data_IF_113455483186
#
_entry.id   IF_113455483186
#
_cell.length_a   1.000
_cell.length_b   1.000
_cell.length_c   1.000
_cell.angle_alpha   90.00
_cell.angle_beta   90.00
_cell.angle_gamma   90.00
#
_symmetry.space_group_name_H-M   'P 1'
#
loop_
_entity.id
_entity.type
_entity.pdbx_description
1 polymer ?
#
# COMPACT_ATOMS: atom_id res chain seq x y z
N UNK A 1 -28.88 44.25 -25.70
CA UNK A 1 -29.06 43.33 -25.10
C UNK A 1 -28.25 42.74 -25.28
N UNK A 2 -28.24 41.75 -26.07
CA UNK A 2 -27.58 40.71 -27.10
C UNK A 2 -25.64 41.21 -26.90
N UNK A 3 -25.31 42.21 -27.21
CA UNK A 3 -23.96 42.85 -26.98
C UNK A 3 -23.50 43.09 -25.75
N UNK A 4 -24.45 43.21 -24.51
CA UNK A 4 -24.05 43.29 -23.18
C UNK A 4 -23.70 41.66 -23.07
N UNK A 5 -24.75 40.90 -22.69
CA UNK A 5 -24.72 39.61 -22.66
C UNK A 5 -23.22 38.56 -23.31
N UNK A 6 -23.19 38.98 -24.93
CA UNK A 6 -21.64 38.62 -25.33
C UNK A 6 -20.63 38.95 -24.48
N UNK A 7 -20.53 40.67 -24.31
CA UNK A 7 -19.72 41.13 -23.33
C UNK A 7 -19.12 40.35 -22.31
N UNK A 8 -19.76 39.96 -21.22
CA UNK A 8 -20.06 40.09 -20.24
C UNK A 8 -19.90 38.00 -20.10
N UNK A 9 -20.23 37.10 -21.43
CA UNK A 9 -19.40 36.08 -21.50
C UNK A 9 -18.01 36.19 -21.69
N UNK A 10 -17.87 36.96 -22.98
CA UNK A 10 -16.19 36.86 -22.78
C UNK A 10 -15.33 37.11 -21.87
N UNK A 11 -15.62 38.34 -21.32
CA UNK A 11 -15.52 38.70 -19.49
C UNK A 11 -15.25 37.47 -18.93
N UNK A 12 -15.92 37.04 -18.60
CA UNK A 12 -16.11 35.78 -17.61
C UNK A 12 -14.54 34.28 -18.09
N UNK A 13 -15.62 34.16 -19.57
CA UNK A 13 -14.47 32.95 -20.34
C UNK A 13 -12.80 33.47 -20.11
N UNK A 14 -12.46 34.76 -20.33
CA UNK A 14 -11.09 35.45 -20.19
C UNK A 14 -10.42 35.24 -18.72
N UNK A 15 -11.71 35.58 -17.50
CA UNK A 15 -11.51 35.41 -16.30
C UNK A 15 -11.16 34.61 -15.65
N UNK A 16 -11.83 32.85 -16.72
CA UNK A 16 -11.74 31.85 -15.91
C UNK A 16 -10.45 31.11 -16.82
N UNK A 17 -10.11 31.91 -17.84
CA UNK A 17 -8.49 31.34 -18.78
C UNK A 17 -7.23 32.31 -18.03
N UNK A 18 -7.21 33.43 -17.48
CA UNK A 18 -6.26 33.96 -16.30
C UNK A 18 -6.66 32.86 -15.23
N UNK A 19 -7.62 32.46 -14.50
CA UNK A 19 -7.81 31.98 -13.13
C UNK A 19 -6.81 30.86 -13.73
N UNK A 20 -6.61 29.97 -14.71
CA UNK A 20 -5.83 28.81 -15.03
C UNK A 20 -4.25 29.01 -14.34
N UNK A 21 -3.99 30.17 -14.32
CA UNK A 21 -2.05 30.91 -14.22
C UNK A 21 -1.98 30.53 -13.17
N UNK A 22 -2.97 30.47 -11.93
CA UNK A 22 -2.95 30.30 -10.43
C UNK A 22 -2.43 29.55 -9.92
N UNK A 23 -1.29 29.20 -9.54
CA UNK A 23 -0.22 28.53 -8.95
C UNK A 23 -1.40 26.97 -8.08
N UNK A 24 -1.53 25.90 -8.88
CA UNK A 24 -1.75 24.76 -7.99
C UNK A 24 -1.15 24.55 -6.70
N UNK A 25 -1.88 24.29 -5.60
CA UNK A 25 -1.80 24.21 -4.07
C UNK A 25 -0.58 23.32 -4.04
N UNK A 26 0.73 23.26 -3.74
CA UNK A 26 2.12 22.17 -3.90
C UNK A 26 1.99 21.65 -2.72
N UNK A 27 1.52 22.36 -1.26
CA UNK A 27 1.31 21.53 -0.30
C UNK A 27 0.39 20.03 -0.54
N UNK A 28 -0.22 19.70 -1.57
CA UNK A 28 -1.12 18.90 -1.39
C UNK A 28 0.12 17.96 -2.27
N UNK A 29 0.82 18.04 -2.88
CA UNK A 29 1.73 17.34 -4.13
C UNK A 29 2.67 16.44 -3.20
N UNK A 30 2.17 15.91 -1.93
CA UNK A 30 3.73 15.19 -1.15
C UNK A 30 3.21 13.65 -1.46
N UNK A 31 3.62 12.89 -0.90
CA UNK A 31 2.92 11.83 -0.01
C UNK A 31 2.04 12.11 0.95
N UNK A 32 1.94 12.93 1.51
CA UNK A 32 1.20 13.47 2.94
C UNK A 32 0.55 11.84 3.95
N UNK A 33 -0.77 12.02 4.27
CA UNK A 33 -1.25 10.85 4.79
C UNK A 33 -1.47 9.62 4.02
N UNK A 34 -0.80 9.40 3.21
CA UNK A 34 -1.12 8.41 1.82
C UNK A 34 -0.33 6.97 2.33
N UNK A 35 0.86 7.64 2.76
CA UNK A 35 1.46 6.61 3.30
C UNK A 35 1.46 5.50 3.88
N UNK A 36 1.34 4.44 3.85
CA UNK A 36 1.64 2.90 5.25
C UNK A 36 2.77 3.19 6.17
N UNK A 37 2.41 2.63 7.06
CA UNK A 37 3.41 2.59 7.78
C UNK A 37 3.86 1.13 7.84
N UNK A 38 4.95 0.72 7.75
CA UNK A 38 5.81 -0.93 8.02
C UNK A 38 6.41 -0.86 9.21
N UNK A 39 6.49 -2.01 9.75
CA UNK A 39 7.20 -2.52 10.51
C UNK A 39 8.05 -3.46 9.77
N UNK A 40 9.40 -3.51 10.06
CA UNK A 40 10.46 -3.99 9.60
C UNK A 40 11.10 -4.57 10.25
N UNK A 41 11.64 -6.02 10.18
CA UNK A 41 12.90 -6.78 11.02
C UNK A 41 14.04 -5.70 11.20
N UNK A 42 15.04 -6.31 11.95
CA UNK A 42 16.43 -5.82 11.96
C UNK A 42 17.68 -5.51 10.95
N UNK A 43 16.90 -6.13 9.29
CA UNK A 43 17.30 -6.75 8.75
C UNK A 43 16.85 -5.93 6.93
N UNK A 44 15.68 -5.44 7.38
CA UNK A 44 14.59 -4.89 6.81
C UNK A 44 13.74 -5.69 5.93
N UNK A 45 13.71 -6.77 6.69
CA UNK A 45 12.61 -7.52 5.87
C UNK A 45 11.04 -7.25 6.61
N UNK A 46 9.96 -7.08 5.83
CA UNK A 46 8.64 -6.68 5.95
C UNK A 46 8.11 -7.83 7.35
N UNK A 47 7.82 -7.35 8.34
CA UNK A 47 6.95 -7.67 9.46
C UNK A 47 5.19 -7.66 9.13
N UNK A 48 5.44 -6.49 9.27
CA UNK A 48 3.68 -6.16 8.84
C UNK A 48 3.56 -4.85 7.65
N UNK A 49 2.66 -4.08 7.64
CA UNK A 49 2.21 -2.85 6.56
C UNK A 49 0.89 -2.49 7.35
N UNK A 50 1.35 -1.16 7.88
CA UNK A 50 -0.14 -0.85 8.67
C UNK A 50 -0.72 0.26 7.35
N UNK A 51 -1.92 -0.20 7.24
CA UNK A 51 -3.01 0.66 6.60
C UNK A 51 -2.71 2.49 6.78
N UNK A 52 -2.64 3.11 5.91
CA UNK A 52 -2.51 4.75 6.04
C UNK A 52 -3.86 4.88 6.27
N UNK A 53 -4.26 6.40 6.61
CA UNK A 53 -5.61 7.05 7.17
C UNK A 53 -6.56 7.03 6.35
N UNK A 54 -6.02 7.29 5.15
CA UNK A 54 -6.90 6.66 3.76
C UNK A 54 -7.25 5.25 3.38
N UNK A 55 -6.97 4.36 4.15
CA UNK A 55 -7.22 2.81 4.85
C UNK A 55 -6.34 2.14 3.33
N UNK A 56 -5.28 2.16 3.01
CA UNK A 56 -4.33 1.72 1.42
C UNK A 56 -3.23 1.52 2.45
N UNK A 57 -2.56 0.67 1.16
CA UNK A 57 -1.55 0.74 1.47
C UNK A 57 -0.57 1.17 0.16
N UNK A 58 0.27 2.30 0.55
CA UNK A 58 0.55 2.82 -0.13
C UNK A 58 2.62 3.34 0.01
N UNK A 59 3.19 2.80 -0.74
CA UNK A 59 4.63 3.28 -0.60
C UNK A 59 4.98 4.25 -1.91
N UNK A 60 5.27 5.59 -1.31
CA UNK A 60 5.44 6.57 -2.27
C UNK A 60 6.95 6.12 -3.28
N UNK A 61 7.19 5.66 -4.41
CA UNK A 61 8.55 5.82 -4.89
C UNK A 61 8.15 7.22 -6.17
N UNK A 62 9.67 7.24 -6.60
CA UNK A 62 10.07 8.30 -7.78
C UNK A 62 9.97 7.53 -9.06
N UNK A 63 10.09 8.49 -10.68
CA UNK A 63 10.20 7.65 -11.84
C UNK A 63 11.17 6.88 -11.77
N UNK A 64 12.43 6.82 -11.26
CA UNK A 64 13.26 6.49 -11.62
C UNK A 64 13.41 4.91 -10.53
N UNK A 65 12.32 4.73 -9.72
CA UNK A 65 12.27 3.14 -9.47
C UNK A 65 10.50 2.82 -9.59
N UNK A 66 10.35 3.12 -10.74
CA UNK A 66 9.00 2.55 -11.85
C UNK A 66 9.74 1.91 -13.05
N UNK A 67 9.46 1.00 -13.39
CA UNK A 67 9.74 -0.06 -14.66
C UNK A 67 9.26 0.89 -15.22
N UNK A 68 10.66 1.48 -16.91
CA UNK A 68 9.95 2.13 -17.85
C UNK A 68 9.02 1.03 -18.69
N UNK A 69 8.70 -0.14 -18.50
CA UNK A 69 7.69 -0.71 -19.05
C UNK A 69 5.86 -0.09 -18.89
N UNK A 70 6.33 0.08 -17.23
CA UNK A 70 5.01 0.45 -16.77
C UNK A 70 4.41 2.22 -17.45
N UNK A 71 5.55 2.97 -17.04
CA UNK A 71 5.16 4.57 -17.32
C UNK A 71 4.37 4.01 -18.50
N UNK A 72 5.36 3.41 -19.82
CA UNK A 72 4.87 3.15 -21.33
C UNK A 72 3.32 2.72 -21.41
N UNK A 73 3.14 1.35 -20.09
CA UNK A 73 2.09 0.70 -20.45
C UNK A 73 0.75 1.86 -19.85
N UNK A 74 0.94 2.06 -18.67
CA UNK A 74 0.03 3.76 -17.89
C UNK A 74 -0.32 4.50 -19.20
N UNK A 75 0.58 5.56 -19.48
CA UNK A 75 0.50 6.32 -21.18
C UNK A 75 -0.46 5.75 -21.75
N UNK A 76 -0.40 4.46 -22.62
CA UNK A 76 -0.94 3.85 -22.95
C UNK A 76 -2.27 3.61 -23.38
N UNK A 77 -2.49 2.90 -21.52
CA UNK A 77 -3.92 2.90 -21.54
C UNK A 77 -4.59 3.64 -21.09
N UNK A 78 -4.23 4.63 -20.42
CA UNK A 78 -5.49 5.74 -20.09
C UNK A 78 -5.12 7.08 -20.75
N UNK A 79 -3.83 7.62 -21.13
CA UNK A 79 -4.12 9.34 -21.86
C UNK A 79 -2.64 8.49 -22.69
N UNK A 80 -2.84 8.43 -24.56
CA UNK A 80 -2.28 8.18 -25.49
C UNK A 80 -1.18 9.59 -25.61
N UNK A 81 -2.21 10.76 -25.16
CA UNK A 81 -1.41 11.85 -25.66
C UNK A 81 -1.00 12.57 -24.76
N UNK A 82 -0.58 12.02 -23.53
CA UNK A 82 -0.56 12.39 -22.49
C UNK A 82 0.76 13.69 -22.26
N UNK A 83 1.60 13.68 -22.97
CA UNK A 83 3.09 14.42 -23.67
C UNK A 83 3.03 15.57 -24.34
N UNK A 84 1.71 15.99 -24.76
CA UNK A 84 1.33 16.56 -25.96
C UNK A 84 0.23 17.79 -25.79
N UNK A 85 -0.58 17.30 -24.35
CA UNK A 85 -1.84 18.31 -23.85
C UNK A 85 -1.35 18.79 -22.94
N UNK A 86 -1.70 20.58 -22.39
CA UNK A 86 -1.90 20.46 -20.85
C UNK A 86 -2.83 20.29 -20.04
N UNK A 87 -3.00 18.99 -20.23
CA UNK A 87 -3.87 18.75 -18.63
C UNK A 87 -5.07 18.12 -19.28
N UNK A 88 -5.49 18.77 -20.40
CA UNK A 88 -7.10 18.13 -21.17
C UNK A 88 -7.01 18.13 -22.24
N UNK A 89 -7.16 16.36 -22.91
CA UNK A 89 -7.44 16.42 -23.87
C UNK A 89 -9.00 16.50 -24.71
N UNK A 90 -8.95 17.60 -25.52
CA UNK A 90 -10.24 18.51 -25.98
C UNK A 90 -10.47 17.23 -27.13
N UNK A 91 -9.22 17.04 -28.12
CA UNK A 91 -10.06 16.05 -29.24
C UNK A 91 -10.25 14.70 -28.97
N UNK A 92 -9.81 14.22 -27.10
CA UNK A 92 -10.22 13.06 -27.06
C UNK A 92 -11.55 12.74 -26.16
N UNK A 93 -11.94 14.19 -26.27
CA UNK A 93 -13.54 14.60 -25.16
C UNK A 93 -14.17 14.97 -26.07
N UNK A 94 -14.53 15.70 -27.25
CA UNK A 94 -15.07 15.54 -28.18
C UNK A 94 -15.32 14.54 -28.85
N UNK A 95 -14.45 13.79 -29.29
CA UNK A 95 -14.71 12.11 -30.00
C UNK A 95 -15.47 11.89 -28.67
N UNK A 96 -14.95 11.76 -27.05
CA UNK A 96 -15.95 10.46 -26.39
C UNK A 96 -17.45 10.86 -26.67
N UNK A 97 -17.45 12.64 -26.24
CA UNK A 97 -18.80 12.63 -26.11
C UNK A 97 -19.65 12.56 -27.17
N UNK A 98 -19.10 12.95 -29.13
CA UNK A 98 -19.50 12.12 -29.93
C UNK A 98 -19.86 10.90 -29.42
N UNK A 99 -19.15 9.76 -29.60
CA UNK A 99 -19.05 8.58 -29.76
C UNK A 99 -20.03 7.96 -28.53
N UNK A 100 -20.45 8.78 -27.21
CA UNK A 100 -21.81 8.17 -25.93
C UNK A 100 -22.91 9.32 -26.78
N UNK A 101 -23.09 10.21 -27.33
CA UNK A 101 -24.61 10.51 -27.57
C UNK A 101 -24.64 9.42 -29.23
N UNK A 102 -24.05 9.15 -29.76
CA UNK A 102 -24.72 8.44 -30.69
C UNK A 102 -24.85 6.71 -30.34
N UNK A 103 -24.57 6.20 -28.83
CA UNK A 103 -24.65 5.01 -28.29
C UNK A 103 -25.40 5.53 -27.44
N UNK A 104 -26.11 6.20 -27.42
CA UNK A 104 -27.00 6.53 -26.01
C UNK A 104 -26.39 5.97 -24.36
N UNK A 105 -25.15 5.62 -24.32
CA UNK A 105 -24.71 5.40 -23.52
C UNK A 105 -23.25 5.58 -22.90
N UNK A 106 -22.58 5.94 -22.04
CA UNK A 106 -21.53 6.33 -21.51
C UNK A 106 -20.24 4.88 -22.28
N UNK A 107 -19.89 4.95 -23.22
CA UNK A 107 -18.74 3.83 -23.95
C UNK A 107 -17.51 4.54 -23.65
N UNK A 108 -17.23 5.50 -24.05
CA UNK A 108 -15.78 6.00 -23.78
C UNK A 108 -15.80 7.30 -23.04
N UNK A 109 -14.77 6.92 -21.94
CA UNK A 109 -14.13 7.98 -21.19
C UNK A 109 -12.89 8.82 -21.49
N UNK A 110 -12.55 10.03 -21.57
CA UNK A 110 -12.17 10.99 -21.98
C UNK A 110 -11.15 11.77 -20.63
N UNK A 111 -10.95 11.35 -19.94
CA UNK A 111 -10.21 11.49 -18.86
C UNK A 111 -8.92 11.44 -18.88
N UNK A 112 -7.83 12.52 -18.36
CA UNK A 112 -6.61 12.50 -18.58
C UNK A 112 -5.80 11.77 -17.28
N UNK A 113 -4.55 11.59 -17.22
CA UNK A 113 -3.45 11.16 -16.31
C UNK A 113 -3.86 12.32 -15.10
N UNK A 114 -3.70 13.76 -15.65
CA UNK A 114 -3.81 15.11 -14.94
C UNK A 114 -5.08 15.05 -14.24
N UNK A 115 -6.04 15.30 -14.96
CA UNK A 115 -7.44 15.17 -14.42
C UNK A 115 -8.06 13.65 -13.08
N UNK A 116 -7.19 12.89 -13.24
CA UNK A 116 -7.34 11.31 -12.36
C UNK A 116 -6.22 12.23 -11.29
N UNK A 117 -5.46 12.85 -11.59
CA UNK A 117 -4.51 12.87 -10.21
C UNK A 117 -5.25 14.04 -9.50
N UNK A 118 -5.95 14.91 -10.46
CA UNK A 118 -6.94 16.27 -9.15
C UNK A 118 -8.44 15.65 -8.65
N UNK A 119 -8.39 14.55 -9.05
CA UNK A 119 -9.50 13.08 -8.39
C UNK A 119 -9.38 13.06 -7.26
N UNK A 120 -7.79 12.23 -7.21
CA UNK A 120 -7.40 11.34 -5.83
C UNK A 120 -7.15 12.29 -5.15
N UNK A 121 -6.73 13.80 -5.50
CA UNK A 121 -5.96 14.45 -4.05
C UNK A 121 -7.47 15.56 -4.22
N UNK A 122 -8.41 15.56 -4.40
CA UNK A 122 -9.86 16.22 -4.46
C UNK A 122 -10.92 15.50 -4.74
N UNK A 123 -11.39 14.33 -3.80
CA UNK A 123 -12.31 13.10 -3.81
C UNK A 123 -13.46 13.97 -3.47
N UNK A 124 -14.62 13.80 -4.53
CA UNK A 124 -16.34 14.46 -5.04
C UNK A 124 -16.82 13.71 -5.31
N UNK A 125 -18.32 14.03 -5.37
CA UNK A 125 -19.22 12.95 -5.67
C UNK A 125 -19.15 13.52 -7.48
N UNK A 126 -19.62 12.76 -8.37
CA UNK A 126 -19.44 12.79 -10.01
C UNK A 126 -20.70 13.61 -10.07
N UNK A 127 -20.11 14.42 -10.62
CA UNK A 127 -21.03 15.30 -11.12
C UNK A 127 -20.27 15.99 -12.75
N UNK A 128 -21.38 16.74 -13.33
CA UNK A 128 -20.69 17.65 -14.62
C UNK A 128 -20.05 18.73 -13.68
N UNK A 129 -20.53 19.42 -13.16
CA UNK A 129 -20.00 20.32 -12.37
C UNK A 129 -18.35 20.15 -12.28
N UNK A 130 -18.63 19.19 -11.43
CA UNK A 130 -17.11 18.84 -10.76
C UNK A 130 -15.77 18.08 -11.81
N UNK A 131 -16.59 17.84 -13.09
CA UNK A 131 -15.95 17.29 -14.20
C UNK A 131 -15.46 18.66 -14.51
N UNK A 132 -16.47 19.86 -14.85
CA UNK A 132 -15.25 21.21 -15.09
C UNK A 132 -14.49 21.64 -14.37
N UNK A 133 -14.64 21.61 -12.92
CA UNK A 133 -13.70 21.99 -11.68
C UNK A 133 -12.19 20.79 -11.77
N UNK A 134 -12.79 19.60 -12.19
CA UNK A 134 -10.89 18.40 -12.36
C UNK A 134 -10.75 19.16 -13.39
N UNK A 135 -11.53 19.72 -14.69
CA UNK A 135 -10.35 19.88 -15.84
C UNK A 135 -9.83 21.03 -15.70
N UNK A 136 -10.71 21.93 -15.07
CA UNK A 136 -9.61 23.81 -14.69
C UNK A 136 -8.44 23.12 -13.42
N UNK A 137 -8.67 22.48 -12.71
CA UNK A 137 -7.44 21.95 -12.19
C UNK A 137 -6.38 21.88 -12.25
N UNK A 138 -6.76 20.68 -13.78
CA UNK A 138 -5.92 19.60 -14.35
C UNK A 138 -4.88 20.75 -15.29
N UNK A 139 -5.67 21.83 -15.19
CA UNK A 139 -4.75 22.94 -16.48
C UNK A 139 -3.78 23.53 -15.63
N UNK A 140 -4.18 23.91 -14.36
CA UNK A 140 -3.60 24.55 -13.50
C UNK A 140 -2.02 23.48 -12.67
N UNK A 141 -2.77 22.57 -12.69
CA UNK A 141 -1.35 21.40 -12.40
C UNK A 141 -0.31 21.33 -13.11
N UNK A 142 -0.80 20.91 -14.21
CA UNK A 142 0.49 21.00 -15.40
C UNK A 142 1.12 22.54 -16.11
N UNK A 143 0.27 23.52 -15.25
CA UNK A 143 1.19 24.58 -15.48
C UNK A 143 2.37 24.96 -14.59
N UNK A 144 1.97 23.93 -13.28
CA UNK A 144 2.49 24.01 -11.98
C UNK A 144 3.69 23.28 -11.87
N UNK A 145 3.13 22.00 -12.21
CA UNK A 145 4.82 21.16 -13.10
C UNK A 145 4.95 20.40 -13.38
N UNK A 146 5.92 19.46 -13.78
CA UNK A 146 6.00 18.92 -15.25
C UNK A 146 5.51 17.64 -15.09
N UNK A 147 5.24 17.15 -16.55
CA UNK A 147 4.60 15.73 -16.86
C UNK A 147 5.19 14.68 -15.93
N UNK A 148 6.41 14.73 -15.84
CA UNK A 148 7.02 13.50 -14.88
C UNK A 148 6.35 13.40 -13.21
N UNK A 149 6.35 15.04 -12.90
CA UNK A 149 5.96 15.33 -11.68
C UNK A 149 4.33 14.73 -11.41
N UNK A 150 3.87 14.81 -12.45
CA UNK A 150 2.38 14.39 -12.49
C UNK A 150 1.89 12.98 -12.69
N UNK A 151 3.09 12.15 -13.38
CA UNK A 151 2.96 10.88 -13.48
C UNK A 151 3.47 10.07 -12.47
N UNK A 152 4.35 11.28 -11.23
CA UNK A 152 4.90 10.68 -10.45
C UNK A 152 3.26 10.67 -8.67
N UNK A 153 2.60 11.81 -9.01
CA UNK A 153 1.66 11.76 -8.32
C UNK A 153 0.18 10.83 -8.36
N UNK A 154 0.48 10.63 -10.20
CA UNK A 154 -0.41 9.07 -10.66
C UNK A 154 -0.43 8.07 -10.30
N UNK A 155 0.85 7.70 -10.14
CA UNK A 155 1.30 5.64 -10.18
C UNK A 155 1.32 5.62 -8.35
N UNK A 156 1.96 6.87 -7.55
CA UNK A 156 1.36 6.75 -6.44
C UNK A 156 0.29 6.86 -5.81
N UNK A 157 -0.74 7.70 -6.22
CA UNK A 157 -2.23 8.01 -5.81
C UNK A 157 -2.92 7.06 -6.38
N UNK A 158 -3.32 6.63 -7.27
CA UNK A 158 -4.25 5.40 -8.00
C UNK A 158 -4.28 4.44 -7.73
N UNK A 159 -6.05 3.71 -7.15
CA UNK A 159 -5.86 2.78 -6.58
C UNK A 159 -5.81 1.31 -7.81
N UNK A 160 -5.20 0.40 -7.04
CA UNK A 160 -5.05 -1.17 -7.94
C UNK A 160 -5.72 -2.33 -7.43
N UNK A 161 -6.73 -1.53 -6.74
CA UNK A 161 -7.52 -2.45 -5.82
C UNK A 161 -7.00 -3.80 -4.32
N UNK A 162 -7.64 -3.98 -3.95
CA UNK A 162 -7.35 -4.61 -2.61
C UNK A 162 -6.23 -3.99 -1.14
N UNK A 163 -6.94 -2.52 -1.79
CA UNK A 163 -6.33 -1.93 -0.41
C UNK A 163 -4.76 -1.58 -1.20
N UNK A 164 -4.39 -2.10 -2.50
CA UNK A 164 -2.87 -1.24 -2.82
C UNK A 164 -3.01 0.09 -3.56
N UNK A 165 -3.00 1.35 -2.91
CA UNK A 165 -2.41 2.73 -3.49
C UNK A 165 -1.37 2.60 -3.97
N UNK A 166 -0.95 3.45 -5.10
CA UNK A 166 -0.12 3.31 -5.35
C UNK A 166 0.64 2.26 -6.30
N UNK A 167 1.34 2.16 -7.21
CA UNK A 167 2.45 1.27 -7.84
C UNK A 167 3.16 0.43 -7.15
N UNK A 168 4.06 1.05 -6.39
CA UNK A 168 5.12 -0.28 -5.58
C UNK A 168 3.79 -1.36 -4.29
N UNK A 169 3.29 -0.37 -3.96
CA UNK A 169 2.08 -1.76 -2.89
C UNK A 169 1.78 -2.61 -4.45
N UNK A 170 0.99 -1.78 -5.36
CA UNK A 170 0.69 -3.09 -6.22
C UNK A 170 1.23 -4.03 -6.66
N UNK A 171 3.15 -3.51 -6.96
CA UNK A 171 3.99 -4.81 -7.80
C UNK A 171 4.23 -5.49 -6.30
N UNK A 172 3.96 -5.30 -4.90
CA UNK A 172 4.30 -6.25 -4.14
C UNK A 172 3.53 -6.74 -3.53
N UNK A 173 2.25 -6.76 -3.90
CA UNK A 173 0.51 -7.12 -3.32
C UNK A 173 0.78 -8.17 -4.27
N UNK A 174 0.67 -8.04 -5.79
CA UNK A 174 0.44 -9.04 -6.86
C UNK A 174 1.87 -9.83 -7.44
N UNK A 175 3.08 -9.61 -7.30
CA UNK A 175 4.46 -10.21 -7.68
C UNK A 175 5.30 -9.90 -6.75
N UNK A 176 5.27 -9.69 -5.43
CA UNK A 176 5.70 -9.54 -4.56
C UNK A 176 7.44 -9.32 -4.87
N UNK A 177 7.83 -8.41 -5.82
CA UNK A 177 8.84 -7.53 -6.27
C UNK A 177 8.98 -5.85 -6.54
N UNK A 178 9.59 -5.43 -6.17
CA UNK A 178 9.43 -3.92 -6.91
C UNK A 178 8.94 -3.18 -8.00
N UNK A 179 8.50 -2.35 -8.65
CA UNK A 179 7.74 -1.56 -9.44
C UNK A 179 8.52 -1.67 -10.49
N UNK A 180 10.05 -1.55 -9.88
CA UNK A 180 11.30 -1.04 -10.81
C UNK A 180 11.89 -2.08 -11.63
N UNK A 181 11.14 -3.69 -11.11
CA UNK A 181 11.00 -4.46 -11.66
C UNK A 181 10.43 -5.25 -12.80
N UNK A 182 9.51 -4.61 -12.64
CA UNK A 182 8.17 -5.43 -13.55
C UNK A 182 8.49 -5.44 -15.00
N UNK A 183 8.15 -6.72 -15.49
CA UNK A 183 8.11 -6.52 -16.87
C UNK A 183 7.58 -6.21 -17.54
N UNK A 184 7.36 -5.85 -18.69
CA UNK A 184 6.64 -5.56 -19.65
C UNK A 184 4.94 -6.33 -19.42
N UNK A 185 5.00 -7.82 -19.18
CA UNK A 185 3.72 -8.46 -19.16
C UNK A 185 2.89 -7.49 -17.95
N UNK A 186 4.13 -8.09 -16.65
CA UNK A 186 3.50 -7.43 -15.62
C UNK A 186 2.80 -5.88 -15.75
N UNK A 187 3.71 -5.16 -16.34
CA UNK A 187 3.36 -3.46 -16.25
C UNK A 187 2.18 -3.60 -16.89
N UNK A 188 1.62 -4.29 -18.33
CA UNK A 188 0.37 -4.15 -18.77
C UNK A 188 -0.38 -4.40 -17.81
N UNK A 189 -0.26 -5.23 -17.44
CA UNK A 189 -1.06 -6.10 -16.07
C UNK A 189 -1.38 -5.11 -15.55
N UNK A 190 -0.60 -4.52 -14.21
CA UNK A 190 -1.25 -3.50 -13.16
C UNK A 190 -1.70 -2.34 -13.70
N UNK A 191 -0.94 -2.04 -15.24
CA UNK A 191 -1.65 -0.35 -15.91
C UNK A 191 -3.45 -1.19 -16.22
N UNK A 192 -3.95 -1.96 -16.62
CA UNK A 192 -5.14 -2.44 -17.13
C UNK A 192 -5.88 -2.59 -15.34
N UNK A 193 -5.72 -2.61 -14.00
CA UNK A 193 -6.73 -2.23 -13.19
C UNK A 193 -7.18 -1.07 -12.85
N UNK A 194 -6.77 -0.01 -13.32
CA UNK A 194 -7.00 1.27 -12.48
C UNK A 194 -8.58 1.55 -13.37
N UNK A 195 -8.67 0.96 -14.37
CA UNK A 195 -10.10 1.51 -14.78
C UNK A 195 -11.04 0.91 -14.30
N UNK A 196 -10.94 0.25 -13.58
CA UNK A 196 -12.14 -0.61 -12.79
C UNK A 196 -11.56 -1.65 -11.73
N UNK A 197 -11.01 -0.89 -10.47
CA UNK A 197 -9.97 -1.99 -9.69
C UNK A 197 -11.39 -3.14 -9.34
N UNK A 198 -12.68 -2.69 -9.25
CA UNK A 198 -13.25 -3.69 -8.59
C UNK A 198 -13.73 -4.79 -9.26
N UNK A 199 -14.04 -4.03 -10.56
CA UNK A 199 -14.15 -5.65 -11.53
C UNK A 199 -13.12 -6.22 -12.26
N UNK A 200 -11.82 -5.16 -12.62
CA UNK A 200 -10.56 -6.36 -12.85
C UNK A 200 -9.61 -6.23 -12.00
N UNK A 201 -10.21 -6.83 -10.62
CA UNK A 201 -9.87 -7.77 -9.49
C UNK A 201 -9.13 -9.10 -9.76
N UNK A 202 -7.68 -9.07 -9.43
CA UNK A 202 -6.75 -10.65 -10.12
C UNK A 202 -7.37 -11.29 -9.36
N UNK A 203 -8.46 -11.46 -7.92
CA UNK A 203 -8.46 -12.60 -7.46
C UNK A 203 -9.98 -12.86 -7.71
N UNK A 204 -10.56 -11.93 -8.60
CA UNK A 204 -12.04 -11.96 -8.54
C UNK A 204 -12.49 -12.30 -10.42
N UNK A 205 -11.63 -12.00 -11.20
CA UNK A 205 -11.46 -11.54 -12.73
C UNK A 205 -10.44 -11.55 -13.48
N UNK A 206 -9.85 -12.85 -13.49
CA UNK A 206 -8.18 -13.07 -14.28
C UNK A 206 -8.45 -12.86 -15.19
N UNK A 207 -9.51 -13.28 -16.19
CA UNK A 207 -9.72 -13.55 -17.21
C UNK A 207 -10.05 -11.78 -18.20
N UNK A 208 -10.87 -11.35 -17.12
CA UNK A 208 -11.42 -9.95 -18.22
C UNK A 208 -10.37 -8.92 -17.86
N UNK A 209 -9.40 -9.38 -16.84
CA UNK A 209 -7.91 -8.57 -16.70
C UNK A 209 -6.73 -8.70 -17.75
N UNK A 210 -6.68 -10.38 -18.03
CA UNK A 210 -5.57 -10.68 -18.91
C UNK A 210 -6.34 -10.22 -20.75
N UNK A 211 -7.05 -10.22 -20.69
CA UNK A 211 -7.91 -9.33 -22.09
C UNK A 211 -7.20 -8.40 -21.94
N UNK A 212 -7.75 -7.63 -21.05
CA UNK A 212 -7.36 -6.30 -21.18
C UNK A 212 -5.59 -5.56 -21.15
N UNK A 213 -4.88 -6.77 -20.93
CA UNK A 213 -3.37 -6.69 -20.76
C UNK A 213 -2.58 -6.67 -21.96
N UNK A 214 -3.23 -7.47 -22.67
CA UNK A 214 -3.43 -8.15 -24.00
C UNK A 214 -3.50 -6.67 -24.74
N UNK A 215 -4.59 -6.54 -24.71
CA UNK A 215 -4.71 -4.66 -25.62
C UNK A 215 -3.83 -4.18 -25.18
N UNK A 216 -3.28 -3.75 -24.17
CA UNK A 216 -2.72 -2.91 -23.77
C UNK A 216 -1.22 -3.14 -24.27
N UNK A 217 -0.78 -4.28 -24.48
CA UNK A 217 0.13 -4.48 -25.21
C UNK A 217 0.45 -4.27 -26.43
N UNK A 218 -0.62 -5.19 -27.30
CA UNK A 218 -1.22 -4.79 -28.76
C UNK A 218 -0.68 -3.61 -29.07
N UNK A 219 -1.59 -2.50 -27.89
CA UNK A 219 -1.63 -1.32 -28.66
C UNK A 219 -0.44 -0.56 -28.12
N UNK A 220 0.58 -0.80 -27.27
CA UNK A 220 1.62 -0.48 -26.59
C UNK A 220 2.42 -0.61 -28.39
N UNK A 221 2.50 -2.07 -28.50
CA UNK A 221 3.37 -2.30 -29.73
C UNK A 221 2.78 -1.45 -31.08
N UNK A 222 1.58 -1.20 -31.29
CA UNK A 222 0.91 -0.12 -32.45
C UNK A 222 1.46 1.49 -32.04
N UNK A 223 2.03 1.40 -30.97
CA UNK A 223 2.31 3.20 -30.77
C UNK A 223 3.65 3.20 -30.99
N UNK A 224 4.58 1.99 -31.43
CA UNK A 224 6.01 1.73 -31.01
C UNK A 224 6.62 2.21 -30.12
N UNK A 225 5.72 2.03 -28.66
CA UNK A 225 6.46 2.44 -27.62
C UNK A 225 7.19 1.36 -26.92
N UNK A 226 7.07 -0.39 -27.31
CA UNK A 226 7.95 -1.48 -27.51
C UNK A 226 7.88 -1.91 -28.77
N UNK A 227 8.71 -3.10 -29.13
CA UNK A 227 9.27 -3.36 -30.25
C UNK A 227 8.07 -4.29 -30.36
N UNK A 228 7.87 -5.29 -32.07
CA UNK A 228 7.05 -6.12 -31.77
C UNK A 228 7.27 -7.51 -31.30
N UNK A 229 8.75 -8.04 -31.04
CA UNK A 229 9.14 -9.12 -30.32
C UNK A 229 9.14 -9.00 -28.97
N UNK A 230 9.27 -7.65 -28.39
CA UNK A 230 8.89 -7.49 -26.87
C UNK A 230 7.51 -7.70 -26.45
N UNK A 231 6.81 -7.40 -27.69
CA UNK A 231 4.98 -7.55 -27.63
C UNK A 231 5.07 -9.03 -27.53
N UNK A 232 5.62 -9.83 -28.41
CA UNK A 232 5.24 -11.34 -28.99
C UNK A 232 6.32 -11.91 -27.53
N UNK A 233 7.04 -11.70 -26.81
CA UNK A 233 7.28 -12.34 -25.49
C UNK A 233 6.40 -12.19 -24.45
N UNK A 234 5.93 -10.84 -24.44
CA UNK A 234 5.28 -10.53 -23.01
C UNK A 234 3.84 -11.02 -23.10
N UNK A 235 3.67 -11.30 -24.48
CA UNK A 235 2.16 -11.83 -24.71
C UNK A 235 1.86 -13.20 -24.81
N UNK A 236 2.98 -13.70 -24.24
CA UNK A 236 3.29 -15.24 -24.58
C UNK A 236 3.57 -15.77 -22.73
N UNK A 237 3.89 -14.77 -22.03
CA UNK A 237 4.54 -14.76 -20.79
C UNK A 237 3.38 -15.21 -19.55
N UNK A 238 3.57 -16.40 -19.15
CA UNK A 238 2.54 -16.70 -17.79
C UNK A 238 2.61 -15.78 -16.56
N UNK A 239 1.86 -14.79 -16.27
CA UNK A 239 2.15 -14.49 -14.93
C UNK A 239 1.64 -15.06 -13.86
N UNK A 240 2.46 -15.13 -12.39
CA UNK A 240 2.53 -15.82 -11.36
C UNK A 240 2.00 -14.55 -10.48
N UNK A 241 0.55 -14.66 -9.98
CA UNK A 241 0.30 -13.42 -8.95
C UNK A 241 -0.07 -14.59 -7.68
N UNK A 242 0.53 -13.44 -7.02
CA UNK A 242 0.85 -13.54 -5.39
C UNK A 242 -0.60 -14.28 -4.58
N UNK A 243 -1.05 -14.77 -3.74
CA UNK A 243 -2.59 -15.14 -2.91
C UNK A 243 -3.08 -14.17 -2.36
N UNK A 244 -3.79 -14.16 -2.56
CA UNK A 244 -4.17 -12.87 -1.09
C UNK A 244 -4.37 -13.24 -0.07
N UNK A 245 -3.41 -12.28 0.91
CA UNK A 245 -3.20 -11.96 2.15
C UNK A 245 -1.45 -11.60 1.85
N UNK A 246 -1.55 -10.12 2.81
CA UNK A 246 -0.44 -9.47 2.94
C UNK A 246 0.61 -10.72 3.99
N UNK A 247 1.41 -10.28 3.67
CA UNK A 247 2.78 -10.56 5.04
C UNK A 247 2.71 -9.97 6.09
N UNK A 248 2.24 -10.73 7.32
CA UNK A 248 1.99 -10.58 8.67
C UNK A 248 2.76 -11.58 9.17
N UNK A 249 3.87 -11.32 9.58
CA UNK A 249 4.78 -11.80 10.55
C UNK A 249 4.94 -11.48 12.05
N UNK A 250 5.37 -12.28 13.36
CA UNK A 250 5.27 -11.52 13.97
C UNK A 250 4.37 -10.70 14.75
N UNK A 251 3.20 -11.05 14.81
CA UNK A 251 1.92 -10.20 15.08
C UNK A 251 1.81 -10.09 16.39
N UNK A 252 2.03 -10.56 17.14
CA UNK A 252 1.96 -10.00 18.80
C UNK A 252 3.47 -8.87 19.13
N UNK A 253 4.24 -9.55 18.07
CA UNK A 253 5.61 -8.26 18.06
C UNK A 253 5.31 -6.45 17.93
N UNK A 254 4.39 -6.65 16.38
CA UNK A 254 4.05 -5.78 15.73
C UNK A 254 3.17 -4.93 16.26
N UNK A 255 1.76 -5.76 17.13
CA UNK A 255 0.76 -4.98 17.81
C UNK A 255 2.04 -4.63 19.12
N UNK A 256 2.58 -5.12 19.69
CA UNK A 256 3.25 -4.19 21.17
C UNK A 256 4.20 -3.15 20.49
N UNK A 257 4.94 -3.06 19.22
CA UNK A 257 5.78 -2.23 18.64
C UNK A 257 4.78 -0.73 18.31
N UNK A 258 3.27 -0.80 17.71
CA UNK A 258 2.06 -0.21 17.59
C UNK A 258 1.64 0.32 18.79
N UNK A 259 1.72 -0.03 20.01
CA UNK A 259 1.30 0.36 21.31
C UNK A 259 2.54 1.51 22.02
N UNK A 260 3.64 0.95 21.38
CA UNK A 260 4.65 2.56 21.48
C UNK A 260 5.25 3.26 20.86
N UNK A 261 4.02 3.52 19.63
CA UNK A 261 4.15 4.40 18.74
C UNK A 261 3.12 5.59 19.16
N UNK A 262 2.70 6.75 19.46
CA UNK A 262 1.78 7.68 19.39
C UNK A 262 1.10 7.95 18.13
N UNK A 263 -0.33 7.73 18.41
CA UNK A 263 -0.51 7.91 17.30
C UNK A 263 -0.58 9.22 16.30
N UNK A 264 -0.22 10.42 16.62
CA UNK A 264 0.20 11.58 16.29
C UNK A 264 1.32 11.27 15.62
N UNK A 265 2.57 10.17 15.85
CA UNK A 265 3.31 9.90 15.24
C UNK A 265 3.14 9.11 13.99
N UNK A 266 2.51 8.68 13.76
CA UNK A 266 2.42 7.35 13.17
C UNK A 266 1.98 8.35 11.46
N UNK A 267 1.43 9.43 11.08
CA UNK A 267 1.10 10.07 10.07
C UNK A 267 2.78 10.50 9.45
N UNK A 268 2.96 10.44 8.12
CA UNK A 268 4.55 10.74 7.69
C UNK A 268 5.82 9.93 7.90
N UNK A 269 5.42 8.55 9.16
CA UNK A 269 6.55 7.51 8.94
C UNK A 269 6.17 6.19 8.24
N UNK A 270 7.14 6.38 6.92
CA UNK A 270 7.38 5.54 6.11
C UNK A 270 7.53 3.91 6.43
N UNK A 271 8.32 4.10 8.01
CA UNK A 271 8.95 2.35 8.03
C UNK A 271 9.55 2.51 9.86
N UNK A 272 9.49 1.73 10.50
CA UNK A 272 10.08 1.55 11.61
C UNK A 272 11.00 0.36 11.82
N UNK A 273 12.10 0.27 12.00
CA UNK A 273 12.94 -0.92 11.71
C UNK A 273 13.07 -1.01 13.41
N UNK A 274 13.14 -2.43 13.39
CA UNK A 274 12.90 -2.98 14.70
C UNK A 274 14.49 -3.86 15.48
N UNK A 275 14.40 -4.43 16.42
CA UNK A 275 15.11 -5.14 17.03
C UNK A 275 15.11 -6.51 16.67
N UNK A 276 13.78 -7.27 16.11
CA UNK A 276 13.38 -8.47 15.67
C UNK A 276 14.36 -8.99 14.91
N UNK A 277 14.91 -10.16 14.89
CA UNK A 277 15.26 -10.98 14.32
C UNK A 277 13.78 -12.35 13.15
N UNK A 278 13.66 -11.24 11.74
CA UNK A 278 12.58 -12.08 11.19
C UNK A 278 13.08 -13.82 11.50
N UNK A 279 14.27 -14.13 11.29
CA UNK A 279 14.52 -15.76 10.91
C UNK A 279 14.59 -16.67 12.10
N UNK A 280 14.88 -15.99 13.54
CA UNK A 280 14.48 -16.83 14.56
C UNK A 280 13.45 -16.21 15.15
N UNK A 281 12.58 -15.55 14.91
CA UNK A 281 10.77 -15.18 15.03
C UNK A 281 10.49 -16.57 14.38
N UNK A 282 10.32 -16.76 12.86
CA UNK A 282 10.03 -17.76 12.21
C UNK A 282 10.10 -19.39 12.91
N UNK A 283 11.88 -19.26 13.34
CA UNK A 283 11.87 -20.63 13.93
C UNK A 283 11.16 -21.01 15.26
N UNK A 284 11.32 -19.79 16.35
CA UNK A 284 10.68 -20.21 17.28
C UNK A 284 8.71 -20.46 17.39
N UNK A 285 8.36 -19.73 16.32
CA UNK A 285 7.20 -19.70 16.02
C UNK A 285 6.58 -21.31 16.20
N UNK A 286 7.53 -21.81 15.11
CA UNK A 286 7.50 -23.54 14.21
C UNK A 286 7.85 -24.60 15.74
N UNK A 287 9.16 -23.90 16.61
CA UNK A 287 9.36 -24.62 17.88
C UNK A 287 8.33 -24.53 18.97
N UNK A 288 7.79 -23.27 19.16
CA UNK A 288 6.31 -23.34 20.36
C UNK A 288 5.32 -23.95 19.98
N UNK A 289 5.02 -23.90 18.90
CA UNK A 289 3.88 -24.48 18.12
C UNK A 289 4.03 -26.13 18.25
N UNK A 290 5.04 -26.58 18.12
CA UNK A 290 5.04 -28.52 18.02
C UNK A 290 5.09 -28.67 19.78
N UNK A 291 5.72 -28.27 20.38
CA UNK A 291 5.98 -28.15 21.41
C UNK A 291 4.54 -28.11 22.54
N UNK A 292 3.96 -26.72 22.26
CA UNK A 292 2.56 -27.07 22.93
C UNK A 292 1.34 -28.40 22.21
N UNK A 293 1.72 -28.21 20.90
CA UNK A 293 1.07 -29.51 20.05
C UNK A 293 1.78 -30.64 20.94
N UNK A 294 3.10 -31.00 21.87
CA UNK A 294 3.25 -32.62 22.31
C UNK A 294 2.75 -32.67 23.46
N UNK A 295 2.03 -31.34 23.75
CA UNK A 295 1.42 -31.09 25.56
C UNK A 295 0.23 -30.69 25.71
N UNK A 296 -0.62 -31.28 24.74
CA UNK A 296 -2.32 -30.58 24.48
C UNK A 296 -2.63 -31.16 25.06
N UNK A 297 -2.37 -33.04 25.48
CA UNK A 297 -3.13 -33.47 26.45
C UNK A 297 -3.51 -33.41 27.64
N UNK A 298 -2.29 -32.48 28.02
CA UNK A 298 -2.01 -31.58 29.44
C UNK A 298 -2.93 -30.74 29.55
N UNK A 299 -3.97 -30.42 29.01
CA UNK A 299 -4.79 -29.41 29.13
C UNK A 299 -4.43 -27.50 28.78
N UNK A 300 -2.91 -28.18 28.27
CA UNK A 300 -2.15 -26.62 27.71
C UNK A 300 -2.22 -26.20 26.52
N UNK A 301 -2.77 -25.37 26.02
CA UNK A 301 -3.58 -24.82 24.79
C UNK A 301 -2.80 -23.51 24.52
N UNK A 302 -1.99 -22.97 25.29
CA UNK A 302 -1.38 -21.82 24.85
C UNK A 302 0.12 -21.50 25.33
N UNK A 303 0.69 -20.67 25.03
CA UNK A 303 2.08 -20.53 25.77
C UNK A 303 3.01 -18.85 25.24
N UNK A 304 4.04 -18.66 25.52
CA UNK A 304 4.62 -17.27 25.14
C UNK A 304 6.08 -17.31 25.23
N UNK A 305 7.16 -16.84 23.96
CA UNK A 305 8.15 -17.29 24.44
C UNK A 305 8.98 -15.54 23.86
N UNK A 306 10.20 -15.27 24.58
CA UNK A 306 10.44 -14.11 24.40
C UNK A 306 12.24 -14.30 24.51
N UNK A 307 13.17 -13.81 23.50
CA UNK A 307 14.90 -13.91 23.48
C UNK A 307 14.45 -12.44 23.69
N UNK A 308 15.81 -11.92 24.46
CA UNK A 308 16.55 -10.62 24.81
C UNK A 308 17.81 -11.11 24.39
N UNK A 309 18.51 -10.16 24.06
CA UNK A 309 19.97 -10.17 23.88
C UNK A 309 20.45 -9.82 25.32
N UNK A 310 21.56 -10.13 25.94
CA UNK A 310 21.84 -9.94 27.17
C UNK A 310 22.45 -8.63 27.17
N UNK A 311 23.45 -8.31 26.15
CA UNK A 311 24.77 -7.42 25.78
C UNK A 311 23.71 -6.10 25.67
N UNK A 312 22.60 -6.04 24.92
CA UNK A 312 22.09 -5.18 24.49
C UNK A 312 20.57 -4.40 25.00
N UNK A 313 19.84 -5.98 25.84
CA UNK A 313 18.23 -5.51 26.14
C UNK A 313 17.50 -5.52 24.78
N UNK A 314 18.24 -6.10 23.77
CA UNK A 314 17.28 -6.28 22.67
C UNK A 314 16.28 -7.28 22.21
N UNK A 315 15.17 -6.79 22.24
CA UNK A 315 13.84 -8.17 21.72
C UNK A 315 14.32 -8.65 20.75
N UNK A 316 14.79 -9.37 20.25
CA UNK A 316 15.71 -10.73 19.46
C UNK A 316 13.85 -11.60 18.27
N UNK A 317 13.31 -11.68 19.40
CA UNK A 317 11.69 -12.93 18.97
C UNK A 317 11.28 -12.68 20.72
N UNK A 318 9.82 -12.29 20.18
CA UNK A 318 8.37 -12.26 20.58
C UNK A 318 7.31 -13.21 20.21
N UNK A 319 6.98 -14.02 20.55
CA UNK A 319 6.24 -15.12 20.00
C UNK A 319 4.69 -14.75 21.75
N UNK A 320 3.78 -14.73 21.30
CA UNK A 320 2.81 -14.06 22.18
C UNK A 320 1.56 -15.01 22.65
N UNK A 321 1.65 -16.09 21.28
CA UNK A 321 0.73 -17.31 21.51
C UNK A 321 1.38 -18.62 20.60
N UNK A 322 0.22 -19.35 20.77
CA UNK A 322 0.33 -20.94 19.77
C UNK A 322 0.55 -20.17 18.30
N UNK A 323 -0.81 -19.43 18.39
CA UNK A 323 -1.34 -19.00 16.41
C UNK A 323 -2.38 -18.13 17.02
N UNK A 324 -1.65 -16.65 16.55
CA UNK A 324 -2.72 -15.45 17.12
C UNK A 324 -3.52 -15.17 16.06
N UNK A 325 -4.15 -16.18 15.24
CA UNK A 325 -4.89 -16.13 14.47
C UNK A 325 -6.35 -17.12 15.04
N UNK A 326 -5.77 -17.89 15.84
CA UNK A 326 -6.67 -18.76 16.84
C UNK A 326 -7.71 -18.47 17.63
N UNK A 327 -8.59 -17.79 17.31
CA UNK A 327 -9.82 -17.28 18.30
C UNK A 327 -10.71 -17.83 19.32
N UNK A 328 -10.50 -19.02 19.17
CA UNK A 328 -11.64 -20.22 20.05
C UNK A 328 -10.40 -20.53 21.36
N UNK A 329 -8.91 -20.34 20.81
CA UNK A 329 -8.42 -19.96 22.23
C UNK A 329 -7.82 -19.05 22.54
N UNK A 330 -7.85 -17.94 22.35
CA UNK A 330 -7.92 -16.82 22.71
C UNK A 330 -6.45 -16.09 22.41
N UNK A 331 -5.93 -16.74 20.70
CA UNK A 331 -4.69 -16.59 20.18
C UNK A 331 -4.19 -14.64 20.39
N UNK A 332 -4.80 -13.98 20.17
CA UNK A 332 -4.85 -12.24 20.00
C UNK A 332 -4.26 -12.22 21.70
N UNK A 333 -4.91 -12.37 22.78
CA UNK A 333 -3.56 -12.44 23.72
C UNK A 333 -2.30 -12.81 24.04
N UNK A 334 -1.20 -11.36 23.96
CA UNK A 334 -0.01 -11.99 24.04
C UNK A 334 0.07 -11.91 25.58
N UNK A 335 0.67 -13.60 25.44
CA UNK A 335 1.19 -14.29 26.98
C UNK A 335 2.52 -13.83 27.19
N UNK A 336 3.88 -12.89 26.75
CA UNK A 336 4.55 -12.81 27.33
C UNK A 336 4.43 -11.17 27.56
N UNK A 337 3.00 -10.68 27.66
CA UNK A 337 2.82 -9.18 27.98
C UNK A 337 1.93 -9.23 29.47
N UNK A 338 1.06 -10.22 29.07
CA UNK A 338 -0.16 -10.29 30.12
C UNK A 338 -0.06 -10.73 31.57
N UNK A 339 -0.44 -9.61 32.70
CA UNK A 339 -0.22 -9.86 33.88
C UNK A 339 -0.97 -11.65 34.36
N UNK A 340 0.19 -12.05 34.85
CA UNK A 340 -0.07 -13.55 35.60
C UNK A 340 0.60 -13.61 36.74
N UNK A 341 -0.02 -14.77 37.52
CA UNK A 341 0.42 -15.18 38.51
C UNK A 341 1.91 -15.38 38.83
N UNK A 342 3.38 -15.03 39.29
CA UNK A 342 4.33 -15.44 39.04
C UNK A 342 4.78 -17.16 39.81
N UNK A 343 4.17 -17.47 40.77
CA UNK A 343 4.05 -18.56 41.16
C UNK A 343 5.82 -18.94 41.79
N UNK A 344 6.25 -19.92 41.36
CA UNK A 344 7.83 -20.26 41.89
C UNK A 344 9.15 -19.35 41.15
N UNK A 345 8.14 -18.90 39.98
CA UNK A 345 9.48 -18.03 39.72
C UNK A 345 10.21 -16.25 40.46
N UNK A 346 8.67 -16.62 41.85
CA UNK A 346 9.58 -15.08 42.45
C UNK A 346 10.77 -16.16 43.98
N UNK A 347 10.86 -17.22 43.69
CA UNK A 347 11.55 -18.08 44.57
C UNK A 347 13.25 -17.19 44.59
N UNK A 348 13.51 -17.32 43.57
CA UNK A 348 15.53 -16.61 43.09
C UNK A 348 15.19 -15.29 44.03
N UNK A 349 14.44 -14.50 43.86
CA UNK A 349 14.35 -13.18 44.47
C UNK A 349 13.54 -13.37 45.80
N UNK A 350 13.21 -13.92 46.59
CA UNK A 350 13.12 -14.27 47.77
C UNK A 350 14.12 -15.14 48.26
N UNK A 351 14.93 -16.05 47.94
CA UNK A 351 16.20 -16.38 48.73
C UNK A 351 17.44 -15.15 48.56
N UNK A 352 17.67 -14.13 47.22
CA UNK A 352 18.18 -13.11 47.02
C UNK A 352 18.29 -12.42 47.89
N UNK A 353 16.88 -12.33 48.60
CA UNK A 353 16.60 -11.38 49.94
C UNK A 353 16.70 -11.48 51.23
N UNK A 354 16.71 -12.74 51.53
CA UNK A 354 16.89 -13.84 52.20
C UNK A 354 18.64 -13.94 52.61
N UNK A 355 19.23 -13.90 51.66
CA UNK A 355 20.89 -14.04 51.83
C UNK A 355 21.21 -12.57 52.07
N UNK A 356 20.87 -11.87 51.38
CA UNK A 356 20.98 -10.41 51.39
C UNK A 356 20.78 -10.15 53.61
N UNK A 357 19.89 -10.37 53.94
CA UNK A 357 19.13 -10.61 54.76
C UNK A 357 20.27 -11.27 56.38
N UNK A 358 21.02 -11.87 55.99
CA UNK A 358 21.72 -12.75 56.61
C UNK A 358 21.73 -14.29 57.06
N UNK A 359 20.74 -14.99 56.26
CA UNK A 359 20.39 -15.95 56.19
C UNK A 359 21.86 -17.15 55.20
N UNK A 360 21.43 -17.93 54.71
CA UNK A 360 22.73 -19.03 54.42
C UNK A 360 21.96 -20.21 53.73
N UNK A 361 22.26 -20.83 52.59
CA UNK A 361 21.83 -21.84 52.12
C UNK A 361 21.72 -22.97 52.88
N UNK A 362 22.42 -23.07 53.99
CA UNK A 362 21.86 -23.69 55.17
C UNK A 362 21.07 -23.93 56.32
N UNK A 363 20.92 -22.26 55.96
CA UNK A 363 19.74 -21.83 57.25
C UNK A 363 18.21 -22.66 57.18
N UNK A 364 17.92 -23.19 58.18
CA UNK A 364 16.43 -24.37 57.98
C UNK A 364 15.07 -23.71 58.16
N UNK A 365 14.71 -23.61 56.90
CA UNK A 365 12.68 -22.90 56.73
C UNK A 365 11.99 -23.90 57.18
N UNK A 366 11.27 -23.63 58.33
CA UNK A 366 10.23 -24.93 58.46
C UNK A 366 8.82 -24.08 57.47
N UNK A 367 8.61 -25.73 56.47
CA UNK A 367 7.32 -25.12 55.77
C UNK A 367 6.51 -26.13 56.38
N UNK A 368 5.91 -25.36 57.35
CA UNK A 368 4.51 -25.78 58.11
C UNK A 368 3.33 -25.33 57.58
N UNK A 369 2.16 -25.77 57.31
CA UNK A 369 0.62 -25.30 57.22
C UNK A 369 0.38 -24.20 57.82
#
# INVERSE_FOLDING_TARGET
>A
MVRRTFAVGLALGAALAISTFIPFPSGRLGPGSVLSLRILDRNGGLLREVLSDAGGRCRWVSLSEVSPFLIKATVAAEDRFFYFHGGVDLLSTLRAVWQNLNRGRVVSGASTISQQVVRNIYPARRTVWRKLVEAWLALRLERTVSKNAVLVQYLNRISYGNQAAGIEAAARLYFDKPAAQLSLAESAFLAAIPRSPTRLNPYRSMAGLEKRQRDIIRKMAGLGLVSRAEARRALAERLRIEPPGGKFKAPHFCDFILSRIPEERRPGLAAVVTTLDGNLQDKLEVMLRRYLDAVRDRGVTNGALVVIDNATGEVRSLVGSRDYFDEANDGQVNGALAPRQPGSTLKPFTYALALEKGLTAATLIEDIP
#
